data_IF_190242667963
#
_entry.id   IF_190242667963
#
_cell.length_a   1.000
_cell.length_b   1.000
_cell.length_c   1.000
_cell.angle_alpha   90.00
_cell.angle_beta   90.00
_cell.angle_gamma   90.00
#
_symmetry.space_group_name_H-M   'P 1'
#
loop_
_entity.id
_entity.type
_entity.pdbx_description
1 polymer ?
#
# COMPACT_ATOMS: atom_id res chain seq x y z
N UNK A 1 20.27 -2.40 9.12
CA UNK A 1 20.25 -4.03 9.08
C UNK A 1 20.50 -4.73 10.31
N UNK A 2 21.80 -4.15 10.71
CA UNK A 2 22.36 -4.69 11.81
C UNK A 2 21.73 -4.89 13.27
N UNK A 3 20.78 -3.87 13.30
CA UNK A 3 19.94 -3.68 14.91
C UNK A 3 19.28 -3.99 14.30
N UNK A 4 18.25 -3.76 13.29
CA UNK A 4 16.61 -4.09 12.70
C UNK A 4 16.26 -5.71 13.38
N UNK A 5 17.24 -6.27 12.39
CA UNK A 5 17.13 -7.60 12.41
C UNK A 5 16.92 -8.28 13.61
N UNK A 6 18.09 -8.01 14.72
CA UNK A 6 17.58 -8.65 15.78
C UNK A 6 17.21 -8.22 16.93
N UNK A 7 16.05 -7.09 16.38
CA UNK A 7 15.16 -6.47 17.33
C UNK A 7 13.48 -6.94 16.84
N UNK A 8 13.70 -7.13 15.54
CA UNK A 8 12.32 -7.69 14.60
C UNK A 8 12.22 -9.31 15.18
N UNK A 9 13.69 -10.21 15.59
CA UNK A 9 13.76 -11.10 16.30
C UNK A 9 13.59 -11.20 17.55
N UNK A 10 13.92 -10.54 18.12
CA UNK A 10 13.97 -10.26 19.80
C UNK A 10 12.07 -10.06 19.91
N UNK A 11 11.89 -9.38 18.89
CA UNK A 11 10.19 -8.79 19.04
C UNK A 11 9.24 -10.35 18.47
N UNK A 12 9.66 -11.24 18.00
CA UNK A 12 9.06 -12.37 17.57
C UNK A 12 9.27 -13.39 18.93
N UNK A 13 10.03 -13.02 19.41
CA UNK A 13 10.58 -14.49 20.65
C UNK A 13 10.11 -13.56 21.93
N UNK A 14 10.04 -12.81 22.13
CA UNK A 14 9.90 -11.69 23.40
C UNK A 14 8.27 -12.03 23.61
N UNK A 15 7.34 -11.27 22.28
CA UNK A 15 6.37 -11.10 22.41
C UNK A 15 5.67 -12.17 22.26
N UNK A 16 6.00 -13.11 21.59
CA UNK A 16 5.28 -14.74 21.53
C UNK A 16 5.25 -15.06 22.97
N UNK A 17 6.15 -15.39 23.68
CA UNK A 17 6.12 -15.73 24.87
C UNK A 17 5.26 -15.03 25.58
N UNK A 18 5.21 -13.60 25.93
CA UNK A 18 3.98 -12.59 26.42
C UNK A 18 2.72 -13.12 26.03
N UNK A 19 2.52 -13.67 24.81
CA UNK A 19 0.87 -13.93 24.56
C UNK A 19 0.91 -15.57 25.64
N UNK A 20 1.79 -16.14 26.24
CA UNK A 20 2.07 -17.57 26.42
C UNK A 20 1.94 -18.43 25.60
N UNK A 21 2.49 -18.29 24.56
CA UNK A 21 1.81 -19.28 23.23
C UNK A 21 0.85 -19.51 22.46
N UNK A 22 1.29 -20.30 21.46
CA UNK A 22 0.25 -20.95 20.65
C UNK A 22 -1.20 -21.07 21.29
N UNK A 23 -0.83 -22.71 22.19
CA UNK A 23 -2.23 -23.49 22.71
C UNK A 23 -3.34 -22.25 24.01
N UNK A 24 -2.56 -21.35 24.83
CA UNK A 24 -3.31 -20.42 25.70
C UNK A 24 -3.78 -19.61 24.64
N UNK A 25 -2.53 -18.60 23.62
CA UNK A 25 -3.76 -18.03 22.70
C UNK A 25 -4.99 -18.72 22.11
N UNK A 26 -4.66 -19.54 21.62
CA UNK A 26 -5.85 -20.40 20.82
C UNK A 26 -7.35 -20.54 21.63
N UNK A 27 -6.98 -21.23 22.81
CA UNK A 27 -8.08 -21.38 23.66
C UNK A 27 -8.66 -20.09 24.55
N UNK A 28 -8.17 -18.92 24.58
CA UNK A 28 -8.54 -17.98 24.61
C UNK A 28 -9.58 -17.25 23.54
N UNK A 29 -9.16 -17.61 22.29
CA UNK A 29 -9.62 -17.41 20.87
C UNK A 29 -10.83 -18.28 20.71
N UNK A 30 -10.91 -19.57 21.38
CA UNK A 30 -11.88 -20.55 21.18
C UNK A 30 -13.32 -19.88 22.24
N UNK A 31 -13.28 -19.04 23.34
CA UNK A 31 -13.44 -18.45 24.16
C UNK A 31 -14.39 -17.31 23.61
N UNK A 32 -13.40 -16.18 22.83
CA UNK A 32 -13.92 -14.82 23.49
C UNK A 32 -14.20 -14.42 22.14
N UNK A 33 -13.60 -15.08 20.66
CA UNK A 33 -13.98 -14.91 19.00
C UNK A 33 -13.41 -15.82 18.18
N UNK A 34 -14.47 -17.02 18.48
CA UNK A 34 -14.02 -18.57 17.83
C UNK A 34 -14.39 -18.20 16.04
N UNK A 35 -14.69 -17.07 15.80
CA UNK A 35 -14.88 -16.78 14.29
C UNK A 35 -13.57 -16.58 13.49
N UNK A 36 -12.41 -16.34 14.35
CA UNK A 36 -11.66 -15.84 14.07
C UNK A 36 -10.26 -17.17 13.88
N UNK A 37 -11.06 -18.07 14.36
CA UNK A 37 -10.28 -19.40 14.19
C UNK A 37 -10.65 -20.54 12.65
N UNK A 38 -11.72 -19.90 12.47
CA UNK A 38 -12.87 -20.88 11.45
C UNK A 38 -12.54 -20.32 9.88
N UNK A 39 -11.32 -20.63 9.00
CA UNK A 39 -10.92 -20.61 7.92
C UNK A 39 -11.98 -20.63 6.92
N UNK A 40 -13.32 -21.24 6.80
CA UNK A 40 -14.75 -20.57 6.06
C UNK A 40 -15.54 -19.43 6.60
N UNK A 41 -15.09 -18.58 7.79
CA UNK A 41 -16.07 -17.73 7.85
C UNK A 41 -16.29 -16.77 6.73
N UNK A 42 -17.02 -16.37 6.34
CA UNK A 42 -17.69 -15.33 5.03
C UNK A 42 -16.85 -13.75 5.48
N UNK A 43 -16.71 -13.64 6.61
CA UNK A 43 -16.73 -12.01 7.17
C UNK A 43 -15.14 -11.82 6.77
N UNK A 44 -14.34 -13.06 7.27
CA UNK A 44 -12.97 -13.07 7.06
C UNK A 44 -12.51 -13.34 5.76
N UNK A 45 -12.75 -14.87 4.62
CA UNK A 45 -12.69 -14.55 3.61
C UNK A 45 -13.39 -13.52 2.95
N UNK A 46 -13.98 -12.34 2.95
CA UNK A 46 -14.57 -11.39 2.44
C UNK A 46 -12.45 -10.09 2.80
N UNK A 47 -12.63 -9.79 3.79
CA UNK A 47 -11.35 -9.02 4.77
C UNK A 47 -10.35 -9.36 3.56
N UNK A 48 -9.99 -10.84 4.10
CA UNK A 48 -8.73 -10.94 2.99
C UNK A 48 -8.33 -11.04 1.36
N UNK A 49 -9.83 -11.33 0.87
CA UNK A 49 -10.06 -10.75 -0.17
C UNK A 49 -9.89 -9.16 -0.75
N UNK A 50 -10.57 -8.51 -0.03
CA UNK A 50 -10.20 -7.13 0.13
C UNK A 50 -9.17 -6.26 -0.18
N UNK A 51 -8.22 -7.24 1.22
CA UNK A 51 -6.35 -6.74 1.19
C UNK A 51 -6.02 -7.28 0.09
N UNK A 52 -6.39 -8.43 -0.51
CA UNK A 52 -5.68 -9.05 -1.71
C UNK A 52 -5.52 -8.65 -2.76
N UNK A 53 -7.02 -7.93 -3.02
CA UNK A 53 -7.03 -6.94 -4.59
C UNK A 53 -6.73 -5.39 -4.41
N UNK A 54 -6.98 -5.16 -2.56
CA UNK A 54 -6.03 -3.65 -2.67
C UNK A 54 -4.33 -3.56 -2.91
N UNK A 55 -4.00 -4.22 -2.07
CA UNK A 55 -2.62 -4.75 -1.96
C UNK A 55 -1.86 -4.57 -3.21
N UNK A 56 -2.66 -6.04 -4.35
CA UNK A 56 -2.12 -6.16 -5.79
C UNK A 56 -1.94 -5.00 -6.51
N UNK A 57 -3.25 -4.43 -6.16
CA UNK A 57 -3.56 -3.14 -7.38
C UNK A 57 -2.54 -1.87 -7.08
N UNK A 58 -2.27 -1.52 -5.25
CA UNK A 58 -1.84 -0.42 -5.08
C UNK A 58 -0.24 -0.86 -5.09
N UNK A 59 0.32 -2.07 -5.08
CA UNK A 59 1.58 -2.20 -5.28
C UNK A 59 1.97 -2.08 -6.92
N UNK A 60 1.05 -1.89 -7.81
CA UNK A 60 1.65 -1.02 -8.98
C UNK A 60 2.15 0.21 -9.49
N UNK A 61 1.57 1.12 -8.54
CA UNK A 61 1.45 2.51 -7.85
C UNK A 61 3.11 2.20 -7.10
N UNK A 62 3.18 1.66 -6.21
CA UNK A 62 4.64 1.97 -5.41
C UNK A 62 5.66 2.78 -6.15
N UNK A 63 5.87 3.68 -6.57
CA UNK A 63 7.25 4.05 -6.72
C UNK A 63 8.20 3.94 -6.51
N UNK A 64 8.59 3.47 -5.42
CA UNK A 64 9.76 2.86 -4.98
C UNK A 64 9.88 0.81 -5.60
N UNK A 65 9.06 0.58 -5.46
CA UNK A 65 9.19 -1.02 -6.00
C UNK A 65 9.77 -0.61 -7.87
N UNK A 66 8.88 0.45 -8.35
CA UNK A 66 9.72 0.43 -9.46
C UNK A 66 11.28 1.46 -9.91
N UNK A 67 11.44 2.00 -8.85
CA UNK A 67 13.01 2.82 -8.54
C UNK A 67 13.87 1.76 -8.34
N UNK A 68 13.20 0.16 -8.10
CA UNK A 68 14.32 -0.85 -7.45
C UNK A 68 14.16 -1.77 -9.02
N UNK A 69 13.29 -2.02 -9.67
CA UNK A 69 13.33 -2.22 -11.11
C UNK A 69 14.17 -1.59 -12.30
N UNK A 70 14.22 -0.37 -11.87
CA UNK A 70 14.70 0.20 -12.30
C UNK A 70 16.42 0.31 -12.52
N UNK A 71 16.85 0.01 -11.09
CA UNK A 71 18.38 -0.21 -10.39
C UNK A 71 18.70 -1.33 -10.32
N UNK A 72 17.94 -2.32 -11.01
CA UNK A 72 18.67 -3.70 -11.17
C UNK A 72 19.32 -3.28 -12.85
N UNK A 73 20.81 -4.47 -11.96
CA UNK A 73 21.37 -4.57 -13.03
C UNK A 73 20.81 -5.48 -14.00
N UNK A 74 19.73 -6.76 -14.37
CA UNK A 74 19.45 -7.44 -15.22
C UNK A 74 18.10 -7.94 -14.48
N UNK A 75 17.02 -8.87 -15.56
CA UNK A 75 15.69 -9.15 -15.11
C UNK A 75 16.09 -10.55 -14.03
N UNK A 76 17.39 -11.21 -14.42
CA UNK A 76 17.26 -12.23 -13.11
C UNK A 76 17.67 -12.00 -11.90
N UNK A 77 18.27 -10.72 -11.91
CA UNK A 77 18.54 -10.09 -10.36
C UNK A 77 17.51 -9.27 -9.92
N UNK A 78 16.60 -8.82 -10.82
CA UNK A 78 15.25 -8.48 -9.91
C UNK A 78 14.62 -9.63 -9.75
N UNK A 79 13.99 -10.39 -10.42
CA UNK A 79 12.99 -11.11 -9.58
C UNK A 79 13.78 -12.01 -8.64
N UNK A 80 15.01 -12.81 -8.71
CA UNK A 80 15.89 -13.55 -7.64
C UNK A 80 15.26 -12.22 -6.28
N UNK A 81 15.82 -10.69 -6.30
CA UNK A 81 15.19 -9.69 -5.49
C UNK A 81 13.94 -10.01 -4.63
N UNK A 82 13.06 -9.66 -5.78
CA UNK A 82 11.69 -9.85 -5.28
C UNK A 82 11.38 -11.26 -5.08
N UNK A 83 11.55 -11.80 -5.42
CA UNK A 83 11.10 -13.41 -4.86
C UNK A 83 12.12 -14.10 -3.66
N UNK A 84 13.32 -13.55 -2.99
CA UNK A 84 13.82 -13.67 -1.81
C UNK A 84 13.32 -12.65 -0.39
N UNK A 85 13.31 -11.18 -1.13
CA UNK A 85 12.10 -10.68 -0.57
C UNK A 85 10.96 -10.86 -0.08
N UNK A 86 9.95 -11.42 -1.13
CA UNK A 86 8.28 -12.10 -0.77
C UNK A 86 9.22 -13.35 0.22
N UNK A 87 10.25 -13.87 0.42
CA UNK A 87 9.70 -15.28 1.46
C UNK A 87 10.84 -14.71 3.13
N UNK A 88 11.55 -13.55 2.90
CA UNK A 88 11.90 -12.73 3.97
C UNK A 88 10.95 -11.82 4.32
N UNK A 89 9.85 -11.61 3.67
CA UNK A 89 8.63 -10.46 4.31
C UNK A 89 7.69 -11.25 4.73
N UNK A 90 7.47 -12.50 4.12
CA UNK A 90 5.76 -13.37 4.13
C UNK A 90 6.10 -13.63 5.31
N UNK A 91 7.05 -14.20 6.51
CA UNK A 91 6.98 -14.68 7.75
C UNK A 91 6.87 -13.70 8.86
N UNK A 92 7.69 -12.52 8.47
CA UNK A 92 7.13 -11.34 9.46
C UNK A 92 5.84 -10.64 8.85
N UNK A 93 4.89 -10.89 7.97
CA UNK A 93 3.74 -10.07 7.56
C UNK A 93 2.73 -11.15 8.48
N UNK A 94 2.84 -12.81 8.06
CA UNK A 94 2.08 -13.74 8.93
C UNK A 94 1.98 -13.46 10.48
N UNK A 95 3.36 -13.30 11.23
CA UNK A 95 3.24 -12.80 12.54
C UNK A 95 3.43 -12.38 13.17
N UNK A 96 2.63 -10.69 12.78
CA UNK A 96 2.23 -9.56 12.87
C UNK A 96 0.48 -9.59 12.49
N UNK A 97 0.23 -10.52 12.11
CA UNK A 97 -1.02 -11.23 11.81
C UNK A 97 -1.26 -12.01 13.11
N UNK A 98 -0.69 -13.09 13.24
CA UNK A 98 -0.30 -13.59 14.81
C UNK A 98 -0.57 -12.97 15.89
N UNK A 99 0.23 -11.70 15.93
CA UNK A 99 -0.52 -10.75 17.19
C UNK A 99 -1.32 -10.18 16.70
N UNK A 100 -2.18 -9.83 15.98
CA UNK A 100 -3.07 -9.25 16.14
C UNK A 100 -4.59 -9.90 16.56
N UNK A 101 -4.33 -11.66 15.97
CA UNK A 101 -5.07 -12.54 16.57
C UNK A 101 -4.89 -12.64 18.28
N UNK A 102 -3.38 -12.77 18.65
CA UNK A 102 -3.12 -12.50 20.17
C UNK A 102 -3.94 -11.34 20.99
N UNK A 103 -4.04 -10.28 20.19
CA UNK A 103 -4.88 -8.72 21.22
C UNK A 103 -6.43 -9.01 20.86
N UNK A 104 -6.94 -9.66 20.01
CA UNK A 104 -8.14 -10.36 19.74
C UNK A 104 -8.95 -11.16 20.69
N UNK A 105 -7.61 -12.10 21.29
CA UNK A 105 -8.02 -12.72 22.06
C UNK A 105 -8.24 -12.03 24.00
N UNK A 106 -7.01 -11.28 23.84
CA UNK A 106 -7.51 -10.88 25.10
C UNK A 106 -8.35 -9.47 25.52
N UNK A 107 -8.43 -8.40 24.24
CA UNK A 107 -9.25 -7.44 24.10
C UNK A 107 -10.45 -7.65 22.73
N UNK A 108 -11.07 -8.21 22.69
CA UNK A 108 -12.07 -8.19 21.52
C UNK A 108 -12.56 -7.11 21.04
N UNK A 109 -13.12 -5.89 21.83
CA UNK A 109 -13.64 -4.47 21.82
C UNK A 109 -12.06 -3.80 21.46
N UNK A 110 -11.29 -4.00 21.35
CA UNK A 110 -9.98 -3.20 21.40
C UNK A 110 -9.39 -2.08 20.17
N UNK A 111 -9.01 -1.68 20.02
CA UNK A 111 -8.08 -0.94 18.45
C UNK A 111 -7.13 -1.79 17.96
N UNK A 112 -7.32 -2.65 17.15
CA UNK A 112 -6.38 -3.15 15.94
C UNK A 112 -5.11 -2.64 15.83
N UNK A 113 -5.30 -1.15 15.62
CA UNK A 113 -4.03 -0.10 15.09
C UNK A 113 -3.01 -0.55 16.26
N UNK A 114 -2.95 -0.74 17.51
CA UNK A 114 -2.22 -0.88 18.46
C UNK A 114 -1.80 -2.07 19.37
N UNK A 115 -2.52 -3.37 18.33
CA UNK A 115 -2.57 -4.68 18.90
C UNK A 115 -1.07 -5.31 19.36
N UNK A 116 -0.04 -4.68 18.55
CA UNK A 116 1.63 -5.38 18.63
C UNK A 116 1.82 -4.79 20.36
N UNK A 117 2.06 -3.20 20.30
CA UNK A 117 2.38 -2.85 21.50
C UNK A 117 1.60 -2.78 22.51
N UNK A 118 0.11 -3.30 22.03
CA UNK A 118 -0.28 -3.53 23.52
C UNK A 118 -0.16 -5.20 23.84
N UNK A 119 -0.08 -5.87 23.40
CA UNK A 119 0.09 -7.48 23.40
C UNK A 119 1.98 -7.17 24.04
N UNK A 120 2.37 -6.53 23.82
CA UNK A 120 4.05 -6.62 23.98
C UNK A 120 4.41 -5.54 25.11
N UNK A 121 4.17 -4.89 25.45
CA UNK A 121 4.49 -3.50 26.17
C UNK A 121 4.23 -3.97 28.05
N UNK A 122 3.55 -4.76 28.46
CA UNK A 122 3.55 -4.99 29.60
C UNK A 122 4.36 -6.44 30.16
N UNK A 123 4.86 -7.10 28.92
CA UNK A 123 5.73 -8.12 28.89
C UNK A 123 7.16 -8.10 28.78
N UNK A 124 7.94 -6.67 28.49
CA UNK A 124 8.79 -7.00 28.08
C UNK A 124 10.12 -5.76 29.03
N UNK A 125 10.67 -5.70 29.39
CA UNK A 125 11.52 -4.88 30.17
C UNK A 125 11.65 -3.05 29.41
N UNK A 126 11.63 -2.08 30.52
CA UNK A 126 11.75 -1.15 30.07
C UNK A 126 12.41 -0.51 29.10
N UNK A 127 13.66 -1.02 28.84
CA UNK A 127 14.98 -0.42 27.77
C UNK A 127 14.74 -1.56 26.72
N UNK A 128 13.44 -2.68 26.47
CA UNK A 128 13.25 -2.93 25.12
C UNK A 128 11.98 -2.36 24.33
N UNK A 129 11.57 -1.75 25.33
CA UNK A 129 10.01 -0.46 25.38
C UNK A 129 10.50 0.47 24.37
N UNK A 130 11.75 1.34 24.99
CA UNK A 130 12.54 2.07 24.44
C UNK A 130 12.85 1.62 22.95
N UNK A 131 13.43 0.75 23.20
CA UNK A 131 14.49 0.27 21.58
C UNK A 131 12.94 0.03 20.51
N UNK A 132 12.11 -0.61 21.04
CA UNK A 132 11.06 -0.84 19.70
C UNK A 132 10.34 0.42 19.39
N UNK A 133 10.04 1.65 20.47
CA UNK A 133 9.83 2.91 19.99
C UNK A 133 10.42 3.39 19.18
N UNK A 134 12.10 3.45 19.97
CA UNK A 134 12.65 4.17 18.57
C UNK A 134 13.01 3.05 17.26
N UNK A 135 12.67 1.85 16.98
CA UNK A 135 12.73 1.10 15.75
C UNK A 135 11.41 1.34 15.55
N UNK A 136 10.04 1.18 15.45
CA UNK A 136 8.79 2.00 14.84
C UNK A 136 8.78 3.32 14.54
N UNK A 137 9.82 4.17 15.19
CA UNK A 137 10.04 5.55 14.82
C UNK A 137 11.03 5.28 13.21
N UNK A 138 12.25 4.63 13.56
CA UNK A 138 12.98 4.45 12.61
C UNK A 138 12.30 4.23 11.11
N UNK A 139 11.73 3.17 11.49
CA UNK A 139 11.04 2.42 10.02
C UNK A 139 9.84 3.36 9.26
N UNK A 140 8.82 4.25 10.20
CA UNK A 140 7.88 5.46 9.64
C UNK A 140 8.95 6.38 9.09
N UNK A 141 9.95 6.98 9.88
CA UNK A 141 11.03 7.79 8.83
C UNK A 141 11.48 7.57 8.01
N UNK A 142 11.78 5.77 7.65
CA UNK A 142 12.46 5.10 6.06
C UNK A 142 11.56 5.36 5.34
N UNK A 143 9.92 5.44 5.83
CA UNK A 143 8.92 5.08 4.97
C UNK A 143 8.81 6.40 3.89
N UNK A 144 8.60 7.66 5.19
CA UNK A 144 8.69 9.12 5.02
C UNK A 144 10.08 9.58 3.88
N UNK A 145 11.21 9.02 3.92
CA UNK A 145 12.40 9.82 3.15
C UNK A 145 12.17 8.57 1.50
N UNK A 146 11.42 7.79 1.82
CA UNK A 146 10.99 6.70 0.45
C UNK A 146 10.16 7.61 -0.04
N UNK A 147 9.18 7.90 0.27
CA UNK A 147 7.86 9.05 -0.41
C UNK A 147 8.58 9.73 -0.93
N UNK A 148 8.97 10.68 0.06
CA UNK A 148 9.42 11.99 -0.32
C UNK A 148 10.50 12.06 -1.21
N UNK A 149 11.49 11.31 -1.20
CA UNK A 149 12.09 10.63 -2.67
C UNK A 149 11.94 10.59 -3.72
N UNK A 150 10.86 9.67 -3.86
CA UNK A 150 9.80 8.86 -4.90
C UNK A 150 8.66 10.42 -5.87
N UNK A 151 8.52 11.35 -4.41
CA UNK A 151 7.88 12.20 -5.24
C UNK A 151 8.64 13.33 -5.65
N UNK A 152 9.87 13.83 -5.02
CA UNK A 152 10.61 14.05 -5.50
C UNK A 152 11.35 14.02 -7.58
N UNK A 153 11.65 13.06 -7.18
CA UNK A 153 12.17 12.19 -8.44
C UNK A 153 10.88 12.29 -9.84
N UNK A 154 9.75 11.91 -9.61
CA UNK A 154 8.33 12.53 -9.98
C UNK A 154 8.58 14.03 -10.42
N UNK A 155 8.41 14.71 -9.76
CA UNK A 155 8.26 16.11 -9.60
C UNK A 155 9.49 16.64 -10.58
N UNK A 156 10.72 16.54 -10.60
CA UNK A 156 11.69 16.61 -11.15
C UNK A 156 12.27 16.37 -12.24
N UNK A 157 11.33 15.33 -13.06
CA UNK A 157 11.20 14.92 -14.62
C UNK A 157 10.17 15.41 -15.40
N UNK A 158 9.33 15.51 -14.09
CA UNK A 158 7.82 16.56 -15.18
C UNK A 158 8.18 17.55 -15.28
N UNK A 159 9.24 18.56 -13.96
CA UNK A 159 8.97 19.57 -14.52
C UNK A 159 10.36 19.49 -15.38
N UNK A 160 10.86 18.58 -15.96
CA UNK A 160 12.01 19.01 -16.55
C UNK A 160 11.38 19.03 -18.08
N UNK A 161 10.47 18.50 -18.36
CA UNK A 161 9.56 18.07 -19.45
C UNK A 161 8.78 19.35 -19.88
N UNK A 162 8.53 19.86 -18.76
CA UNK A 162 7.23 21.09 -18.88
C UNK A 162 8.22 22.26 -19.36
N UNK A 163 9.62 22.29 -18.67
CA UNK A 163 10.40 23.46 -18.25
C UNK A 163 11.55 22.91 -18.63
N UNK A 164 12.06 22.61 -19.97
CA UNK A 164 13.43 22.18 -21.06
C UNK A 164 14.68 23.18 -20.23
N UNK A 165 14.25 24.72 -20.56
CA UNK A 165 15.41 25.78 -19.70
C UNK A 165 15.88 25.78 -18.44
N UNK A 166 15.07 25.22 -17.44
CA UNK A 166 14.90 25.00 -16.16
C UNK A 166 16.50 24.28 -16.01
N UNK A 167 16.94 25.03 -14.98
CA UNK A 167 18.34 24.37 -14.36
C UNK A 167 18.10 23.39 -13.35
N UNK A 168 18.87 21.95 -13.51
CA UNK A 168 18.79 21.25 -12.30
C UNK A 168 18.36 21.72 -10.83
N UNK A 169 19.28 22.80 -10.53
CA UNK A 169 18.99 23.17 -9.31
C UNK A 169 17.78 23.86 -9.06
N UNK A 170 17.40 24.81 -9.95
CA UNK A 170 15.84 25.59 -9.89
C UNK A 170 14.45 24.01 -10.11
N UNK A 171 14.93 23.18 -10.37
CA UNK A 171 13.78 21.73 -10.27
C UNK A 171 14.02 21.26 -8.97
N UNK A 172 15.52 21.33 -8.57
CA UNK A 172 15.32 20.87 -7.10
C UNK A 172 14.68 21.98 -6.39
N UNK A 173 14.92 22.82 -5.74
CA UNK A 173 14.25 23.93 -5.26
C UNK A 173 12.86 23.73 -5.00
N UNK A 174 12.43 23.58 -6.77
CA UNK A 174 10.71 23.84 -7.16
C UNK A 174 10.62 22.35 -6.16
N UNK A 175 11.32 21.28 -6.72
CA UNK A 175 10.64 19.90 -5.69
C UNK A 175 10.51 19.95 -4.05
N UNK A 176 11.70 20.56 -3.71
CA UNK A 176 11.30 20.93 -2.25
C UNK A 176 10.31 21.69 -1.83
N UNK A 177 9.86 23.10 -2.45
CA UNK A 177 8.88 24.03 -2.33
C UNK A 177 7.20 23.20 -2.38
N UNK A 178 7.31 22.09 -3.21
CA UNK A 178 6.28 21.28 -3.29
C UNK A 178 6.40 20.30 -1.99
N UNK A 179 7.24 19.49 -1.80
CA UNK A 179 7.14 18.98 -0.60
C UNK A 179 6.83 18.95 0.52
N UNK A 180 7.39 20.52 0.70
CA UNK A 180 6.81 21.37 2.15
C UNK A 180 4.92 21.63 1.87
N UNK A 181 4.98 21.97 0.67
CA UNK A 181 3.47 22.25 0.38
C UNK A 181 2.42 20.89 1.01
N UNK A 182 3.00 20.35 0.62
CA UNK A 182 2.22 18.68 0.45
C UNK A 182 2.73 18.23 2.08
N UNK A 183 3.37 18.60 2.64
CA UNK A 183 3.56 18.38 4.07
C UNK A 183 2.31 18.96 4.79
N UNK A 184 1.68 19.61 4.55
CA UNK A 184 0.28 20.87 4.80
C UNK A 184 -0.63 20.17 5.16
N UNK A 185 -1.40 19.08 4.09
CA UNK A 185 -2.50 18.70 3.83
C UNK A 185 -2.37 17.17 4.90
N UNK A 186 -1.21 17.06 4.66
CA UNK A 186 -0.84 15.40 5.07
C UNK A 186 -0.70 15.73 7.22
N UNK A 187 -0.74 16.93 7.56
CA UNK A 187 -0.22 17.11 9.47
C UNK A 187 -1.74 17.58 9.35
N UNK A 188 -2.55 17.92 8.66
CA UNK A 188 -4.06 18.36 8.62
C UNK A 188 -4.21 16.99 9.10
N UNK A 189 -4.43 16.39 7.57
CA UNK A 189 -5.38 14.81 7.79
C UNK A 189 -4.82 14.22 9.35
N UNK A 190 -3.19 13.68 9.57
CA UNK A 190 -2.63 13.11 10.29
C UNK A 190 -3.26 13.85 12.15
N UNK A 191 -3.67 14.99 12.04
CA UNK A 191 -4.01 15.57 13.42
C UNK A 191 -5.93 15.68 13.36
N UNK A 192 -6.65 14.77 12.33
CA UNK A 192 -7.86 14.19 12.45
C UNK A 192 -8.32 13.33 13.44
N UNK A 193 -6.76 12.28 13.60
CA UNK A 193 -6.48 10.79 14.28
C UNK A 193 -7.32 10.30 13.90
N UNK A 194 -7.07 10.21 12.48
CA UNK A 194 -8.12 8.80 11.48
C UNK A 194 -7.13 7.51 11.62
N UNK A 195 -7.71 6.47 11.72
CA UNK A 195 -6.67 5.20 11.83
C UNK A 195 -6.06 4.85 10.36
N UNK A 196 -4.66 4.57 10.62
CA UNK A 196 -3.70 4.36 9.53
C UNK A 196 -4.14 3.32 8.44
N UNK A 197 -5.17 1.89 8.98
CA UNK A 197 -5.74 1.21 7.70
C UNK A 197 -6.94 1.92 7.32
N UNK A 198 -7.39 2.99 8.06
CA UNK A 198 -8.71 3.59 7.14
C UNK A 198 -8.26 4.61 6.05
N UNK A 199 -6.97 5.47 6.62
CA UNK A 199 -6.42 6.28 5.67
C UNK A 199 -5.29 5.14 4.15
N UNK A 200 -5.10 4.09 4.76
CA UNK A 200 -4.30 3.38 3.55
C UNK A 200 -4.91 2.43 2.84
N UNK A 201 -6.48 2.25 3.42
CA UNK A 201 -7.00 1.78 2.71
C UNK A 201 -8.23 2.63 1.79
N UNK A 202 -7.85 4.06 2.07
CA UNK A 202 -8.49 5.21 0.83
C UNK A 202 -7.44 5.17 -0.14
N UNK A 203 -6.53 5.66 0.25
CA UNK A 203 -5.24 5.24 -0.99
C UNK A 203 -4.94 4.31 -1.86
N UNK A 204 -5.50 3.00 -1.39
CA UNK A 204 -5.34 1.56 -1.74
C UNK A 204 -6.75 2.04 -2.93
N UNK A 205 -7.89 2.60 -2.97
CA UNK A 205 -8.87 2.69 -3.47
C UNK A 205 -8.64 3.29 -4.86
N UNK A 206 -8.20 4.32 -4.83
CA UNK A 206 -7.56 5.28 -5.31
C UNK A 206 -6.97 4.68 -6.85
N UNK A 207 -5.78 3.99 -5.91
CA UNK A 207 -4.82 2.65 -6.96
C UNK A 207 -5.44 2.03 -7.87
N UNK A 208 -6.33 1.14 -6.97
CA UNK A 208 -7.60 0.08 -7.74
C UNK A 208 -7.98 0.95 -8.54
N UNK A 209 -8.48 2.15 -8.86
CA UNK A 209 -9.92 2.94 -9.61
C UNK A 209 -8.91 2.82 -11.21
N UNK A 210 -7.58 3.04 -10.86
CA UNK A 210 -6.45 3.91 -11.66
C UNK A 210 -5.99 2.21 -12.52
N UNK A 211 -5.93 1.63 -11.66
CA UNK A 211 -4.89 0.17 -12.39
C UNK A 211 -5.57 -0.15 -13.78
N UNK A 212 -6.42 -0.67 -13.82
CA UNK A 212 -6.85 -0.92 -14.98
C UNK A 212 -6.68 -0.17 -16.45
N UNK A 213 -7.10 1.43 -16.28
CA UNK A 213 -7.28 2.76 -17.60
C UNK A 213 -5.69 2.93 -17.59
N UNK A 214 -4.86 2.89 -16.62
CA UNK A 214 -3.31 3.14 -16.78
C UNK A 214 -3.09 2.13 -17.26
N UNK A 215 -2.57 0.74 -16.91
CA UNK A 215 -2.09 -0.25 -17.43
C UNK A 215 -2.45 -0.63 -18.46
N UNK A 216 -3.97 -0.59 -18.70
CA UNK A 216 -4.67 -1.09 -20.28
C UNK A 216 -4.14 -0.44 -21.16
N UNK A 217 -3.67 1.38 -21.27
CA UNK A 217 -3.21 1.97 -22.17
C UNK A 217 -1.51 1.31 -22.27
N UNK A 218 -0.60 0.26 -21.40
CA UNK A 218 0.80 -0.13 -22.58
C UNK A 218 0.33 -1.32 -23.25
N UNK A 219 -0.82 -1.41 -23.55
CA UNK A 219 -1.34 -2.87 -24.64
C UNK A 219 -2.27 -2.43 -25.50
N UNK A 220 -2.89 -1.37 -25.76
CA UNK A 220 -3.48 -0.72 -26.63
C UNK A 220 -3.69 0.88 -26.74
N UNK A 221 -3.67 0.43 -28.06
CA UNK A 221 -3.35 1.66 -28.96
C UNK A 221 -4.33 2.66 -29.24
N UNK A 222 -5.49 2.15 -28.86
CA UNK A 222 -6.51 3.20 -28.80
C UNK A 222 -6.71 3.81 -27.77
N UNK A 223 -6.19 3.68 -26.59
CA UNK A 223 -6.82 4.47 -25.24
C UNK A 223 -5.85 5.22 -24.95
N UNK A 224 -6.90 5.98 -24.86
CA UNK A 224 -6.13 7.63 -25.16
C UNK A 224 -6.32 8.55 -23.59
N UNK A 225 -5.36 9.47 -22.98
CA UNK A 225 -5.39 9.57 -21.83
C UNK A 225 -6.78 10.05 -21.14
N UNK A 226 -7.40 10.87 -22.04
CA UNK A 226 -9.16 11.08 -21.36
C UNK A 226 -9.68 9.59 -21.14
N UNK A 227 -10.14 8.91 -21.88
CA UNK A 227 -10.68 7.96 -21.65
C UNK A 227 -10.25 7.18 -20.17
N UNK A 228 -8.71 7.24 -19.99
CA UNK A 228 -7.76 6.46 -18.87
C UNK A 228 -8.04 7.63 -17.45
N UNK A 229 -8.75 8.71 -17.55
CA UNK A 229 -8.62 9.36 -16.93
C UNK A 229 -10.52 9.69 -16.59
N UNK A 230 -11.00 10.00 -17.50
CA UNK A 230 -12.61 9.62 -17.02
C UNK A 230 -13.03 8.20 -16.52
N UNK A 231 -12.56 7.04 -16.87
CA UNK A 231 -12.67 5.66 -16.48
C UNK A 231 -11.96 5.86 -14.66
N UNK A 232 -10.71 6.28 -14.49
CA UNK A 232 -10.22 6.30 -13.06
C UNK A 232 -11.52 7.20 -12.15
N UNK A 233 -11.61 8.36 -12.80
CA UNK A 233 -12.69 8.77 -11.66
C UNK A 233 -14.23 8.75 -11.76
N UNK A 234 -14.71 8.11 -12.51
CA UNK A 234 -15.58 6.86 -12.42
C UNK A 234 -15.38 5.64 -11.41
N UNK A 235 -14.67 5.13 -11.65
CA UNK A 235 -14.19 4.09 -10.56
C UNK A 235 -14.00 4.86 -9.42
N UNK A 236 -13.25 5.57 -9.59
CA UNK A 236 -13.11 6.44 -8.16
C UNK A 236 -14.12 6.65 -7.23
N UNK A 237 -15.45 7.24 -8.20
CA UNK A 237 -16.44 7.75 -7.66
C UNK A 237 -17.39 6.94 -7.05
N UNK A 238 -17.32 5.85 -7.78
CA UNK A 238 -18.51 4.32 -7.59
C UNK A 238 -18.22 3.95 -6.31
N UNK A 239 -16.57 3.64 -6.02
CA UNK A 239 -15.65 3.10 -4.79
C UNK A 239 -16.29 3.78 -3.65
N UNK A 240 -16.01 5.48 -3.67
CA UNK A 240 -16.08 5.94 -2.50
C UNK A 240 -17.78 6.40 -2.41
N UNK A 241 -18.81 5.97 -3.46
CA UNK A 241 -20.12 5.82 -2.42
C UNK A 241 -20.59 4.46 -1.78
N UNK A 242 -20.03 3.93 -1.90
CA UNK A 242 -19.50 2.75 -0.93
C UNK A 242 -18.88 2.30 0.49
N UNK A 243 -17.49 3.17 -0.12
CA UNK A 243 -16.59 3.48 0.46
C UNK A 243 -17.09 4.01 2.60
N UNK A 244 -16.84 2.44 3.32
CA UNK A 244 -17.38 3.38 4.72
C UNK A 244 -16.79 4.92 5.26
N UNK A 245 -17.59 5.91 5.91
CA UNK A 245 -16.78 6.87 6.24
C UNK A 245 -15.72 6.67 7.64
N UNK A 246 -14.71 7.53 7.97
CA UNK A 246 -14.32 7.37 9.21
C UNK A 246 -14.87 6.77 10.68
N UNK A 247 -14.22 5.80 11.12
CA UNK A 247 -14.90 5.34 12.41
C UNK A 247 -16.37 4.55 12.11
N UNK A 248 -16.73 4.16 10.89
CA UNK A 248 -17.58 3.48 10.54
C UNK A 248 -17.80 2.29 10.47
N UNK A 249 -18.29 1.33 10.25
CA UNK A 249 -17.63 -0.41 10.47
C UNK A 249 -17.57 -0.68 8.80
N UNK A 250 -16.14 -1.54 8.62
CA UNK A 250 -15.97 -1.51 7.49
C UNK A 250 -16.70 -2.82 6.67
N UNK A 251 -18.37 -2.83 6.20
CA UNK A 251 -18.66 -3.76 6.37
C UNK A 251 -19.06 -4.17 4.51
N UNK A 252 -19.06 -2.89 4.08
CA UNK A 252 -18.85 -2.69 2.34
C UNK A 252 -17.59 -2.70 1.53
N UNK A 253 -16.15 -2.86 2.28
CA UNK A 253 -15.37 -2.61 1.70
C UNK A 253 -14.65 -3.20 0.53
N UNK A 254 -15.14 -4.52 0.55
CA UNK A 254 -15.02 -5.27 -0.84
C UNK A 254 -16.06 -4.57 -1.81
N UNK A 255 -16.91 -4.72 -1.92
CA UNK A 255 -17.79 -3.82 -2.80
C UNK A 255 -17.08 -3.13 -3.39
N UNK A 256 -16.72 -1.78 -2.34
CA UNK A 256 -15.77 -0.37 -3.01
C UNK A 256 -14.68 -0.53 -3.52
N UNK A 257 -14.03 -1.71 -3.43
CA UNK A 257 -12.57 -1.31 -4.12
C UNK A 257 -13.10 -2.80 -5.38
N UNK A 258 -13.99 -3.60 -5.17
CA UNK A 258 -14.69 -4.19 -6.32
C UNK A 258 -15.24 -2.94 -7.51
N UNK A 259 -16.14 -2.25 -7.23
CA UNK A 259 -16.76 -0.66 -7.91
C UNK A 259 -15.48 -0.22 -8.70
N UNK A 260 -14.71 0.15 -7.62
CA UNK A 260 -13.44 1.08 -8.34
C UNK A 260 -12.49 0.26 -9.24
N UNK A 261 -12.37 -0.94 -9.47
CA UNK A 261 -11.60 -1.82 -10.05
C UNK A 261 -12.50 -1.90 -11.48
N UNK A 262 -13.96 -2.68 -11.31
CA UNK A 262 -14.70 -3.53 -12.29
C UNK A 262 -15.33 -1.44 -13.13
N UNK A 263 -15.99 -0.95 -12.30
CA UNK A 263 -16.25 0.22 -12.87
C UNK A 263 -15.35 1.09 -14.15
N UNK A 264 -14.04 1.42 -14.38
CA UNK A 264 -13.44 1.76 -15.38
C UNK A 264 -12.97 1.06 -15.95
N UNK A 265 -13.07 -0.55 -16.44
CA UNK A 265 -13.00 -1.68 -17.46
C UNK A 265 -14.28 -0.83 -18.22
N UNK A 266 -15.80 -1.38 -17.19
CA UNK A 266 -17.13 -1.12 -18.48
C UNK A 266 -16.92 0.75 -18.52
N UNK A 267 -16.67 1.33 -18.20
CA UNK A 267 -16.56 2.81 -19.02
C UNK A 267 -15.64 3.00 -20.11
N UNK A 268 -14.17 2.57 -19.71
CA UNK A 268 -13.27 2.11 -20.97
C UNK A 268 -14.07 1.73 -21.90
N UNK A 269 -14.95 0.03 -22.06
CA UNK A 269 -15.31 -0.77 -22.87
C UNK A 269 -16.56 0.16 -23.66
N UNK A 270 -17.14 1.18 -22.85
CA UNK A 270 -18.12 2.41 -23.63
C UNK A 270 -18.02 3.48 -24.10
N UNK A 271 -17.13 3.77 -23.79
CA UNK A 271 -16.27 5.31 -24.45
C UNK A 271 -15.56 4.60 -25.67
N UNK A 272 -15.33 3.41 -25.82
CA UNK A 272 -14.13 2.92 -26.79
C UNK A 272 -15.36 2.81 -27.97
N UNK A 273 -16.58 1.74 -27.71
CA UNK A 273 -17.31 2.19 -28.38
C UNK A 273 -18.41 3.33 -28.62
N UNK A 274 -18.18 4.28 -28.43
CA UNK A 274 -18.66 5.80 -28.32
C UNK A 274 -17.18 6.57 -29.36
N UNK A 275 -16.31 6.73 -28.73
CA UNK A 275 -15.63 7.73 -29.72
C UNK A 275 -14.36 6.44 -30.79
N UNK A 276 -15.01 6.96 -32.00
CA UNK A 276 -14.31 6.02 -33.37
C UNK A 276 -13.60 6.35 -33.74
N UNK A 277 -12.57 7.29 -33.21
CA UNK A 277 -11.75 7.68 -33.64
C UNK A 277 -10.67 8.32 -32.30
N UNK A 278 -9.28 7.53 -31.79
CA UNK A 278 -8.55 7.73 -31.21
C UNK A 278 -7.54 7.57 -32.33
N UNK A 279 -6.08 8.55 -32.30
CA UNK A 279 -5.10 8.62 -32.74
C UNK A 279 -4.51 7.03 -32.05
N UNK A 280 -3.89 6.81 -33.26
CA UNK A 280 -3.31 5.25 -32.78
C UNK A 280 -1.50 5.33 -32.28
N UNK A 281 -1.85 5.06 -31.21
CA UNK A 281 -0.55 5.26 -30.42
C UNK A 281 0.91 4.42 -31.20
N UNK A 282 1.98 4.88 -31.22
CA UNK A 282 3.03 4.23 -31.64
C UNK A 282 3.75 3.39 -30.53
N UNK A 283 3.53 1.90 -30.32
CA UNK A 283 4.40 1.36 -29.81
C UNK A 283 5.31 1.11 -29.94
N UNK A 284 6.12 1.48 -31.54
CA UNK A 284 7.39 0.93 -32.13
C UNK A 284 8.36 2.12 -31.51
N UNK A 285 8.15 3.29 -32.15
CA UNK A 285 8.73 4.51 -31.39
C UNK A 285 8.89 4.55 -29.56
N UNK A 286 8.29 4.00 -29.19
CA UNK A 286 8.25 3.67 -27.77
C UNK A 286 9.42 2.71 -27.47
N UNK A 287 9.22 1.28 -28.31
CA UNK A 287 10.08 0.74 -28.09
C UNK A 287 11.60 0.72 -28.43
N UNK A 288 11.21 1.89 -29.51
CA UNK A 288 13.02 2.42 -29.69
C UNK A 288 13.83 3.27 -29.10
N UNK A 289 12.91 3.84 -27.80
CA UNK A 289 13.40 4.57 -26.73
C UNK A 289 13.69 4.09 -25.41
N UNK A 290 12.74 2.87 -25.07
CA UNK A 290 13.09 2.23 -23.93
C UNK A 290 14.14 1.12 -23.71
N UNK A 291 15.11 1.83 -22.90
CA UNK A 291 16.12 0.56 -22.26
C UNK A 291 15.74 -0.43 -21.88
N UNK A 292 16.41 -1.48 -22.84
CA UNK A 292 16.02 -2.98 -22.24
C UNK A 292 16.68 -3.68 -21.02
N UNK A 293 16.16 -4.28 -20.07
CA UNK A 293 17.18 -4.80 -18.77
C UNK A 293 17.42 -5.87 -19.05
N UNK A 294 18.67 -6.43 -19.94
CA UNK A 294 19.35 -7.71 -20.74
C UNK A 294 19.68 -8.34 -19.68
#
# INVERSE_FOLDING_TARGET
MVIIVPLLLGLAVLGWKATGGIAPTVATLQQNAPRLLTLTDPLGIKAGFTFLVAILLTGLFHQGNWQRIYAARDTRTMRRGFVLAGILVGPFILLMGLFGLAFMAITPDGDASVALFSVIMPHVPSWFAVALILLGLALVMSTADTAISAISSIVAVDLGRLAPQATPASLLKVSRGLIFLLAIPVMIVAAQGYSVLYLFLLADLLCSAAAFPVFFGLFSQRHDGVTATVSTLAGLAAGLLVFPAPNAPMTYLLESFLLAALVPVAVTGVLRLLRHRSADFDFAALNATVRRLN
#
